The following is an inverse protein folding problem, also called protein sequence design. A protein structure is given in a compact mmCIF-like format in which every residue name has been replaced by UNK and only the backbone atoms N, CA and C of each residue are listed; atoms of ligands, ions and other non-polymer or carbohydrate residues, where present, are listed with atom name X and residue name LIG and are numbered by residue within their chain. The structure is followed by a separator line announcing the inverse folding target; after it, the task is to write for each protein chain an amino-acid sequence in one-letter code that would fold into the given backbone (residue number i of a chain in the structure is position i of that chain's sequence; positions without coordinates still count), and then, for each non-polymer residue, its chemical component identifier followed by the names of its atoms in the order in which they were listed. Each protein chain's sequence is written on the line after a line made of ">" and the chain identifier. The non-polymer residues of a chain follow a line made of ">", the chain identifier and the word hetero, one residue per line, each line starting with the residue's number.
data_IF_216854153667
#
_entry.id   IF_216854153667
#
_cell.length_a   1.000
_cell.length_b   1.000
_cell.length_c   1.000
_cell.angle_alpha   90.00
_cell.angle_beta   90.00
_cell.angle_gamma   90.00
#
_symmetry.space_group_name_H-M   'P 1'
#
loop_
_entity.id
_entity.type
_entity.pdbx_description
1 polymer ?
#
# COMPACT_ATOMS: atom_id res chain seq x y z
N UNK A 1 15.29 5.11 21.29
CA UNK A 1 15.43 3.99 21.09
C UNK A 1 16.75 2.82 21.69
N UNK A 2 16.91 2.36 22.18
CA UNK A 2 18.12 1.12 22.78
C UNK A 2 18.69 0.69 21.08
N UNK A 3 19.40 0.36 20.92
CA UNK A 3 20.49 -0.15 19.63
C UNK A 3 20.48 -1.73 20.11
N UNK A 4 20.47 -2.54 19.39
CA UNK A 4 20.76 -3.82 19.86
C UNK A 4 20.97 -4.70 18.17
N UNK A 5 21.30 -5.64 18.46
CA UNK A 5 21.80 -6.78 17.22
C UNK A 5 20.84 -6.66 16.49
N UNK A 6 19.35 -6.96 17.02
CA UNK A 6 18.11 -7.31 16.05
C UNK A 6 17.84 -6.07 15.14
N UNK A 7 18.22 -4.75 15.82
CA UNK A 7 18.09 -3.31 15.28
C UNK A 7 18.96 -2.68 15.09
N UNK A 8 19.64 -2.71 14.39
CA UNK A 8 21.07 -2.49 13.96
C UNK A 8 20.43 -1.09 12.80
N UNK A 9 21.95 0.10 13.41
CA UNK A 9 22.20 1.40 12.67
C UNK A 9 21.75 1.34 11.45
N UNK A 10 20.86 1.12 10.70
CA UNK A 10 20.35 2.08 9.44
C UNK A 10 20.71 1.44 8.25
N UNK A 11 21.06 1.76 7.69
CA UNK A 11 21.84 1.47 6.43
C UNK A 11 23.48 2.65 6.52
N UNK A 12 24.56 2.05 6.04
CA UNK A 12 25.75 2.84 6.41
C UNK A 12 25.97 4.07 5.21
N UNK A 13 26.17 5.18 6.21
CA UNK A 13 26.77 6.57 5.24
C UNK A 13 27.16 5.68 3.90
N UNK A 14 26.71 6.37 2.90
CA UNK A 14 27.29 6.27 1.42
C UNK A 14 27.24 7.42 1.26
N UNK A 15 28.16 7.86 -0.15
CA UNK A 15 28.25 9.04 -0.91
C UNK A 15 27.19 8.41 -2.48
N UNK A 16 27.06 6.92 -2.54
CA UNK A 16 26.45 6.67 -3.46
C UNK A 16 24.94 6.17 -3.27
N UNK A 17 23.71 6.55 -4.59
CA UNK A 17 22.41 6.78 -3.70
C UNK A 17 22.02 5.23 -4.55
N UNK A 18 21.10 4.49 -3.98
CA UNK A 18 20.50 3.29 -4.70
C UNK A 18 19.64 3.26 -6.30
N UNK A 19 20.37 3.09 -7.09
CA UNK A 19 19.31 2.93 -8.45
C UNK A 19 18.04 1.99 -8.27
N UNK A 20 18.13 0.66 -7.68
CA UNK A 20 16.66 0.48 -8.00
C UNK A 20 15.98 0.48 -6.30
N UNK A 21 14.79 0.57 -6.03
CA UNK A 21 14.09 0.42 -4.98
C UNK A 21 14.29 -0.97 -4.40
N UNK A 22 14.43 -0.05 -2.49
CA UNK A 22 15.28 -1.20 -1.82
C UNK A 22 13.92 -2.22 -1.56
N UNK A 23 13.70 -3.47 -1.46
CA UNK A 23 12.68 -4.14 -0.91
C UNK A 23 12.72 -3.81 0.67
N UNK A 24 11.58 -3.58 1.32
CA UNK A 24 11.33 -3.22 2.71
C UNK A 24 10.70 -4.46 3.52
N UNK A 25 11.01 -5.24 4.09
CA UNK A 25 10.82 -6.12 4.80
C UNK A 25 9.91 -6.36 6.20
N UNK A 26 9.88 -4.85 6.14
CA UNK A 26 9.36 -4.29 7.63
C UNK A 26 7.56 -4.52 7.55
N UNK A 27 6.94 -5.18 8.56
CA UNK A 27 5.65 -5.06 8.54
C UNK A 27 4.86 -4.41 9.80
N UNK A 28 5.61 -3.88 10.49
CA UNK A 28 5.60 -2.96 12.14
C UNK A 28 6.58 -1.58 11.80
N UNK A 29 6.66 -0.23 11.78
CA UNK A 29 6.99 0.49 11.88
C UNK A 29 6.44 1.29 13.54
N UNK A 30 8.02 1.38 13.69
CA UNK A 30 8.99 2.64 15.16
C UNK A 30 8.21 4.11 15.16
N UNK A 31 7.13 4.53 15.49
CA UNK A 31 6.79 5.88 16.08
C UNK A 31 7.99 6.30 16.88
N UNK A 32 8.06 7.74 16.48
CA UNK A 32 9.41 8.25 17.53
C UNK A 32 9.00 8.83 18.41
N UNK A 33 7.58 8.98 19.00
CA UNK A 33 7.04 9.53 19.99
C UNK A 33 5.15 8.83 19.96
N UNK A 34 4.55 9.00 21.25
CA UNK A 34 3.09 8.52 21.07
C UNK A 34 2.89 10.26 19.78
N UNK A 35 3.14 11.11 20.45
CA UNK A 35 1.97 12.46 19.85
C UNK A 35 2.09 11.94 18.66
N UNK A 36 3.66 11.21 18.06
CA UNK A 36 3.97 11.45 16.00
C UNK A 36 2.89 10.42 16.13
N UNK A 37 2.63 9.59 16.63
CA UNK A 37 1.79 8.01 16.47
C UNK A 37 0.45 8.40 16.11
N UNK A 38 -0.09 9.74 17.25
CA UNK A 38 -1.81 9.80 17.71
C UNK A 38 -1.75 10.71 16.43
N UNK A 39 -0.54 11.53 15.75
CA UNK A 39 -0.66 12.32 14.55
C UNK A 39 -0.81 11.79 13.19
N UNK A 40 -0.61 10.81 13.44
CA UNK A 40 -0.35 9.52 11.87
C UNK A 40 -1.38 8.92 11.90
N UNK A 41 -2.40 8.52 12.93
CA UNK A 41 -3.72 8.45 13.01
C UNK A 41 -4.88 9.16 12.69
N UNK A 42 -4.38 10.49 13.13
CA UNK A 42 -5.35 11.50 13.19
C UNK A 42 -5.34 12.21 11.64
N UNK A 43 -4.07 11.48 10.44
CA UNK A 43 -3.94 12.12 9.40
C UNK A 43 -3.22 13.53 9.09
N UNK A 44 -2.46 13.79 10.44
CA UNK A 44 -1.87 15.17 9.97
C UNK A 44 -0.66 14.90 10.05
N UNK A 45 0.32 13.66 9.46
CA UNK A 45 1.32 13.30 9.34
C UNK A 45 1.38 12.18 8.66
N UNK A 46 2.09 12.15 7.39
CA UNK A 46 1.99 11.10 6.90
C UNK A 46 3.18 9.89 7.14
N UNK A 47 3.00 8.64 7.49
CA UNK A 47 3.92 7.77 7.96
C UNK A 47 3.06 6.51 7.89
N UNK A 48 4.01 5.87 8.37
CA UNK A 48 3.69 3.91 8.37
C UNK A 48 3.62 3.66 9.30
N UNK A 49 2.59 3.00 9.76
CA UNK A 49 2.65 2.43 11.00
C UNK A 49 2.69 0.93 11.17
N UNK A 50 2.10 -0.10 9.96
CA UNK A 50 1.46 -1.38 9.70
C UNK A 50 1.75 -1.67 8.53
N UNK A 51 2.22 -2.63 7.72
CA UNK A 51 1.65 -2.92 6.56
C UNK A 51 0.58 -3.38 5.81
N UNK A 52 -0.38 -3.58 6.71
CA UNK A 52 -1.69 -3.48 6.22
C UNK A 52 -2.52 -2.44 6.16
N UNK A 53 -1.87 -1.32 7.01
CA UNK A 53 -2.83 0.05 6.72
C UNK A 53 -2.13 0.84 5.38
N UNK A 54 -0.78 0.66 5.45
CA UNK A 54 -0.01 1.17 4.53
C UNK A 54 1.00 0.38 4.20
N UNK A 55 2.02 0.57 3.46
CA UNK A 55 3.69 0.32 3.09
C UNK A 55 4.24 0.59 1.85
N UNK A 56 5.90 0.88 1.97
CA UNK A 56 6.41 1.46 1.28
C UNK A 56 6.73 0.97 -0.04
N UNK A 57 7.05 0.03 -0.37
CA UNK A 57 6.69 -0.82 -1.67
C UNK A 57 5.43 -1.00 -2.49
N UNK A 58 4.21 -0.99 -2.05
CA UNK A 58 3.19 -1.40 -2.10
C UNK A 58 2.59 0.53 -2.95
N UNK A 59 3.13 1.41 -1.85
CA UNK A 59 2.97 2.85 -2.40
C UNK A 59 3.62 3.47 -3.62
N UNK A 60 5.08 3.27 -3.48
CA UNK A 60 6.10 3.02 -4.91
C UNK A 60 5.68 2.50 -6.12
N UNK A 61 4.83 1.01 -5.74
CA UNK A 61 4.06 -0.19 -6.85
C UNK A 61 3.03 0.91 -7.36
N UNK A 62 2.21 1.60 -6.84
CA UNK A 62 1.02 1.78 -7.05
C UNK A 62 1.04 3.15 -7.57
N UNK A 63 2.01 3.93 -7.50
CA UNK A 63 3.13 5.47 -8.23
C UNK A 63 3.10 5.42 -9.75
N UNK A 64 3.93 4.14 -9.37
CA UNK A 64 4.34 3.57 -10.96
C UNK A 64 3.39 3.54 -12.01
N UNK A 65 2.65 2.30 -11.39
CA UNK A 65 1.16 2.25 -12.37
C UNK A 65 0.29 3.41 -12.75
N UNK A 66 0.21 4.27 -11.24
CA UNK A 66 -0.73 5.51 -11.70
C UNK A 66 0.03 6.35 -12.66
N UNK A 67 1.25 6.69 -12.80
CA UNK A 67 1.71 7.26 -14.23
C UNK A 67 1.42 7.00 -15.40
N UNK A 68 1.63 5.42 -15.38
CA UNK A 68 1.52 4.54 -16.57
C UNK A 68 -0.27 4.92 -16.99
N UNK A 69 -1.25 5.16 -16.30
CA UNK A 69 -2.55 4.80 -16.52
C UNK A 69 -3.06 6.20 -16.44
N UNK A 70 -1.86 6.93 -15.96
CA UNK A 70 -2.58 8.67 -15.69
C UNK A 70 -3.49 8.86 -14.59
N UNK A 71 -3.40 8.16 -13.64
CA UNK A 71 -4.49 8.14 -12.44
C UNK A 71 -3.52 8.69 -11.48
N UNK A 72 -4.20 8.69 -9.98
CA UNK A 72 -3.14 9.33 -8.90
C UNK A 72 -3.40 8.84 -7.54
N UNK A 73 -3.96 8.01 -8.25
CA UNK A 73 -4.54 7.35 -6.41
C UNK A 73 -5.14 5.86 -6.65
N UNK A 74 -3.89 5.17 -7.38
CA UNK A 74 -3.68 3.70 -7.03
C UNK A 74 -4.03 3.10 -6.01
N UNK A 75 -3.99 1.55 -5.44
CA UNK A 75 -3.95 0.54 -4.64
C UNK A 75 -3.61 -1.06 -4.96
N UNK A 76 -3.05 -1.16 -4.58
CA UNK A 76 -1.59 -2.08 -4.22
C UNK A 76 -2.45 -3.12 -3.36
N UNK A 77 -3.30 -4.28 -3.62
CA UNK A 77 -3.68 -5.53 -3.02
C UNK A 77 -2.92 -6.61 -3.11
N UNK A 78 -3.17 -7.89 -2.84
CA UNK A 78 -2.85 -9.38 -2.41
C UNK A 78 -3.60 -10.24 -3.50
N UNK A 79 -4.11 -9.50 -4.33
CA UNK A 79 -4.45 -10.58 -5.54
C UNK A 79 -5.64 -9.99 -6.47
N UNK A 80 -5.99 -10.36 -7.73
CA UNK A 80 -6.55 -9.89 -8.70
C UNK A 80 -7.90 -9.92 -8.40
N UNK A 81 -8.34 -10.85 -7.65
CA UNK A 81 -9.77 -10.89 -7.10
C UNK A 81 -9.79 -9.59 -5.94
N UNK A 82 -9.26 -9.49 -5.10
CA UNK A 82 -9.36 -8.66 -4.37
C UNK A 82 -8.95 -7.41 -4.43
N UNK A 83 -8.59 -7.01 -6.05
CA UNK A 83 -8.45 -5.52 -6.42
C UNK A 83 -9.99 -5.46 -6.84
N UNK A 84 -10.53 -6.42 -7.56
CA UNK A 84 -11.65 -6.31 -8.32
C UNK A 84 -13.10 -6.18 -7.12
N UNK A 85 -12.97 -7.11 -6.00
CA UNK A 85 -13.80 -7.06 -4.62
C UNK A 85 -13.58 -5.94 -4.07
N UNK A 86 -12.66 -5.27 -4.08
CA UNK A 86 -12.26 -4.18 -3.43
C UNK A 86 -13.28 -3.17 -4.21
N UNK A 87 -13.13 -2.79 -5.81
CA UNK A 87 -13.59 -2.03 -6.24
C UNK A 87 -14.78 -2.29 -5.99
N UNK A 88 -15.47 -3.19 -6.40
CA UNK A 88 -17.33 -3.75 -6.35
C UNK A 88 -17.33 -2.92 -5.38
N UNK A 89 -17.05 -3.42 -4.05
CA UNK A 89 -17.02 -2.99 -2.34
C UNK A 89 -16.98 -1.95 -2.03
N UNK A 90 -15.88 -1.42 -2.36
CA UNK A 90 -15.94 0.34 -2.41
C UNK A 90 -16.41 1.83 -2.85
N UNK A 91 -16.87 0.73 -4.07
CA UNK A 91 -17.42 2.40 -5.17
C UNK A 91 -19.81 1.76 -5.54
N UNK A 92 -19.60 0.63 -5.29
CA UNK A 92 -21.38 0.17 -5.42
C UNK A 92 -21.97 -0.12 -4.13
N UNK A 93 -23.42 0.38 -4.70
CA UNK A 93 -24.28 0.14 -3.38
C UNK A 93 -25.28 -0.83 -3.77
N UNK A 94 -26.07 -1.48 -2.80
CA UNK A 94 -27.42 -2.54 -3.01
C UNK A 94 -28.15 -1.79 -4.16
N UNK A 95 -28.29 -2.71 -5.17
CA UNK A 95 -29.13 -2.20 -6.45
C UNK A 95 -28.69 -1.72 -7.34
N UNK A 96 -27.27 -1.49 -7.41
CA UNK A 96 -26.56 -0.19 -8.66
C UNK A 96 -26.64 -1.62 -9.39
N UNK A 97 -25.96 -1.34 -10.44
CA UNK A 97 -25.76 -2.05 -11.96
C UNK A 97 -24.25 -2.40 -12.38
N UNK A 98 -23.75 -3.31 -12.47
CA UNK A 98 -22.60 -3.41 -13.26
C UNK A 98 -22.22 -3.90 -14.23
N UNK A 99 -21.53 -3.37 -15.25
CA UNK A 99 -21.34 -3.58 -17.05
C UNK A 99 -20.12 -4.41 -16.69
N UNK A 100 -20.09 -5.70 -17.16
CA UNK A 100 -18.77 -6.20 -17.77
C UNK A 100 -18.65 -6.84 -19.00
N UNK A 101 -17.65 -7.15 -19.15
CA UNK A 101 -17.40 -7.67 -21.04
C UNK A 101 -17.51 -9.19 -20.48
N UNK A 102 -17.07 -9.84 -21.84
CA UNK A 102 -18.07 -11.17 -21.64
C UNK A 102 -16.89 -11.94 -21.77
N UNK A 103 -15.52 -11.65 -21.80
CA UNK A 103 -14.15 -12.24 -21.22
C UNK A 103 -13.30 -11.81 -20.27
N UNK A 104 -14.15 -11.77 -19.05
CA UNK A 104 -13.53 -11.40 -17.54
C UNK A 104 -13.14 -12.86 -17.44
N UNK A 105 -12.30 -13.06 -16.12
CA UNK A 105 -11.89 -14.03 -15.91
C UNK A 105 -13.19 -14.96 -15.03
N UNK A 106 -13.39 -15.76 -14.92
CA UNK A 106 -14.71 -16.67 -15.08
C UNK A 106 -14.88 -16.32 -13.29
N UNK A 107 -13.68 -16.12 -12.08
CA UNK A 107 -14.08 -16.13 -10.84
C UNK A 107 -14.68 -14.43 -10.83
N UNK A 108 -13.88 -13.68 -11.38
CA UNK A 108 -14.38 -12.26 -11.22
C UNK A 108 -16.02 -12.27 -11.71
N UNK A 109 -17.10 -13.31 -12.70
CA UNK A 109 -18.55 -13.42 -12.80
C UNK A 109 -19.06 -13.95 -11.69
N UNK A 110 -18.55 -14.39 -10.99
CA UNK A 110 -19.50 -14.71 -9.46
C UNK A 110 -19.93 -13.79 -8.44
N UNK A 111 -18.84 -12.78 -8.62
CA UNK A 111 -18.77 -11.78 -7.39
C UNK A 111 -19.88 -10.48 -8.20
N UNK A 112 -20.19 -10.60 -9.08
CA UNK A 112 -20.98 -9.29 -9.73
C UNK A 112 -22.76 -10.18 -10.33
#
# INVERSE_FOLDING_TARGET
>A
MKRTIIRPNGVPNSISEQVATPIMPSVVYASKSPNALDEQYEGKQKGYTYAREGHPNAEILARLIDKLEGSSTGLVVSSGMAAISSLIMGTLSLGDHVLGGSQLYGLSLIHI
#
